data_IF_614393416391
#
_entry.id   IF_614393416391
#
_cell.length_a   1.000
_cell.length_b   1.000
_cell.length_c   1.000
_cell.angle_alpha   90.00
_cell.angle_beta   90.00
_cell.angle_gamma   90.00
#
_symmetry.space_group_name_H-M   'P 1'
#
loop_
_entity.id
_entity.type
_entity.pdbx_description
1 polymer ?
#
# COMPACT_ATOMS: atom_id res chain seq x y z
N UNK A 1 -8.76 11.06 34.12
CA UNK A 1 -7.71 11.88 35.20
C UNK A 1 -7.57 13.09 35.02
N UNK A 2 -8.15 13.45 35.90
CA UNK A 2 -7.57 15.33 36.21
C UNK A 2 -6.32 15.34 36.42
N UNK A 3 -5.67 16.59 35.81
CA UNK A 3 -4.67 17.14 36.41
C UNK A 3 -4.69 18.78 36.15
N UNK A 4 -4.92 19.52 36.69
CA UNK A 4 -5.01 21.55 36.26
C UNK A 4 -3.51 21.89 37.15
N UNK A 5 -3.22 22.58 36.93
CA UNK A 5 -2.09 23.54 37.67
C UNK A 5 -1.10 24.29 36.53
N UNK A 6 -1.79 25.67 36.16
CA UNK A 6 -1.58 27.05 37.01
C UNK A 6 -0.28 27.46 37.10
N UNK A 7 0.61 28.20 36.60
CA UNK A 7 1.57 29.22 36.79
C UNK A 7 1.64 31.08 36.13
N UNK A 8 1.12 31.82 36.44
CA UNK A 8 1.60 33.01 35.73
C UNK A 8 2.92 33.44 36.37
N UNK A 9 3.99 33.74 35.99
CA UNK A 9 5.31 34.20 36.10
C UNK A 9 5.23 35.45 35.45
N UNK A 10 4.99 36.75 36.08
CA UNK A 10 5.58 38.10 35.47
C UNK A 10 7.30 38.29 36.24
N UNK A 11 7.84 38.97 35.05
CA UNK A 11 9.65 38.85 35.00
C UNK A 11 9.93 40.37 34.38
N UNK A 12 10.17 41.02 35.05
CA UNK A 12 10.67 42.18 34.84
C UNK A 12 12.34 42.19 34.19
N UNK A 13 12.43 43.31 33.71
CA UNK A 13 13.91 43.55 33.41
C UNK A 13 14.58 45.07 33.51
N UNK A 14 14.84 45.17 34.45
CA UNK A 14 15.41 46.32 35.03
C UNK A 14 16.71 46.75 33.72
N UNK A 15 16.47 47.86 33.72
CA UNK A 15 18.27 47.88 32.66
C UNK A 15 18.74 49.10 33.63
N UNK A 16 20.21 49.28 33.47
CA UNK A 16 20.43 50.25 34.48
C UNK A 16 21.20 51.17 34.07
N UNK A 17 20.78 52.49 34.80
CA UNK A 17 21.36 53.59 33.98
C UNK A 17 22.92 54.02 34.90
N UNK A 18 23.85 53.88 33.98
CA UNK A 18 25.10 54.45 33.99
C UNK A 18 25.26 55.81 34.41
N UNK A 19 25.57 55.79 35.84
CA UNK A 19 26.02 56.99 36.43
C UNK A 19 26.87 57.81 35.74
N UNK A 20 27.46 59.03 34.74
CA UNK A 20 28.80 59.52 34.65
C UNK A 20 28.81 61.10 35.78
N UNK A 21 29.49 61.33 36.23
CA UNK A 21 29.79 62.24 37.19
C UNK A 21 30.73 63.78 36.42
N UNK A 22 30.05 64.87 36.15
CA UNK A 22 30.95 65.84 36.31
C UNK A 22 30.64 67.14 37.24
N UNK A 23 31.56 67.58 37.48
CA UNK A 23 31.84 68.32 38.59
C UNK A 23 31.40 69.63 37.79
N UNK A 24 30.40 70.82 39.17
CA UNK A 24 30.33 71.26 39.02
C UNK A 24 31.29 72.72 39.76
N UNK A 25 31.52 73.47 38.87
CA UNK A 25 32.20 74.39 39.79
C UNK A 25 31.19 75.80 40.10
N UNK A 26 31.37 75.81 41.68
CA UNK A 26 30.18 77.27 41.79
C UNK A 26 30.72 78.62 41.32
N UNK A 27 29.43 79.12 40.70
CA UNK A 27 29.24 80.45 40.43
C UNK A 27 27.53 81.01 40.86
N UNK A 28 27.57 82.54 41.73
CA UNK A 28 26.59 83.26 42.12
C UNK A 28 25.39 83.26 41.44
N UNK A 29 24.17 82.70 41.87
CA UNK A 29 23.01 83.26 41.27
C UNK A 29 22.62 84.64 40.92
N UNK A 30 22.10 85.29 39.74
CA UNK A 30 21.43 85.98 39.81
C UNK A 30 19.78 86.22 40.98
N UNK A 31 19.58 87.13 40.79
CA UNK A 31 18.11 87.34 41.84
C UNK A 31 16.67 87.24 40.81
N UNK A 32 15.55 86.89 41.60
CA UNK A 32 14.51 86.28 41.28
C UNK A 32 13.51 87.53 41.10
N UNK A 33 13.00 87.60 40.18
CA UNK A 33 11.96 88.45 39.27
C UNK A 33 11.46 87.42 38.18
N UNK A 34 10.22 87.42 38.78
CA UNK A 34 9.14 86.56 37.78
C UNK A 34 9.02 85.14 37.85
N UNK A 35 8.53 84.64 39.10
CA UNK A 35 8.14 83.35 38.90
C UNK A 35 6.53 82.87 38.69
N UNK A 36 5.76 83.30 38.76
CA UNK A 36 4.67 83.33 38.28
C UNK A 36 4.32 83.32 36.66
N UNK A 37 4.84 84.06 36.07
CA UNK A 37 3.95 84.16 34.55
C UNK A 37 5.13 82.63 33.91
N UNK A 38 6.33 82.03 34.25
CA UNK A 38 6.82 81.21 33.77
C UNK A 38 6.53 80.07 34.26
N UNK A 39 5.08 80.38 35.50
CA UNK A 39 4.89 78.51 36.48
C UNK A 39 3.54 78.45 35.10
N UNK A 40 2.47 79.71 34.42
CA UNK A 40 1.56 79.82 34.12
C UNK A 40 1.45 79.52 32.71
N UNK A 41 2.54 79.87 31.92
CA UNK A 41 2.91 79.27 30.74
C UNK A 41 4.02 77.73 30.20
N UNK A 42 4.22 77.10 31.46
CA UNK A 42 4.46 75.42 31.40
C UNK A 42 3.07 74.75 31.38
N UNK A 43 2.47 75.51 32.25
CA UNK A 43 1.00 74.58 32.80
C UNK A 43 0.11 74.97 31.33
N UNK A 44 0.27 75.89 30.70
CA UNK A 44 -0.69 76.26 29.45
C UNK A 44 0.16 75.29 28.05
N UNK A 45 1.69 75.50 28.39
CA UNK A 45 2.22 74.37 27.30
C UNK A 45 1.87 72.84 28.10
N UNK A 46 1.57 72.35 28.78
CA UNK A 46 1.40 71.23 29.40
C UNK A 46 -0.21 70.65 29.20
N UNK A 47 -0.70 71.28 29.26
CA UNK A 47 -2.40 71.79 28.62
C UNK A 47 -2.24 71.22 27.28
N UNK A 48 -1.94 72.17 26.28
CA UNK A 48 -1.73 71.67 25.06
C UNK A 48 -1.30 70.53 24.74
N UNK A 49 -0.73 70.53 25.65
CA UNK A 49 0.94 68.76 24.89
C UNK A 49 -0.36 67.75 25.24
N UNK A 50 -0.91 67.65 26.25
CA UNK A 50 -1.79 66.95 26.80
C UNK A 50 -3.52 66.78 25.36
N UNK A 51 -3.83 68.25 25.07
CA UNK A 51 -4.72 67.87 24.49
C UNK A 51 -4.30 67.32 22.52
N UNK A 52 -2.70 67.56 22.48
CA UNK A 52 -2.64 67.32 21.16
C UNK A 52 -1.82 65.66 21.56
N UNK A 53 -1.93 65.13 22.64
CA UNK A 53 -1.63 63.40 22.86
C UNK A 53 -2.90 62.81 23.00
N UNK A 54 -3.57 63.66 23.57
CA UNK A 54 -5.33 63.08 23.15
C UNK A 54 -5.65 62.70 22.08
N UNK A 55 -5.97 63.88 20.94
CA UNK A 55 -6.12 64.01 19.32
C UNK A 55 -5.50 62.86 19.05
N UNK A 56 -3.84 62.67 19.58
CA UNK A 56 -2.92 61.42 18.54
C UNK A 56 -3.54 60.12 19.34
N UNK A 57 -4.04 59.74 20.19
CA UNK A 57 -4.50 58.83 21.06
C UNK A 57 -5.90 58.38 20.34
N UNK A 58 -6.68 59.21 20.41
CA UNK A 58 -8.03 58.87 18.99
C UNK A 58 -7.79 58.59 18.05
N UNK A 59 -6.92 59.76 16.88
CA UNK A 59 -6.45 59.02 15.93
C UNK A 59 -5.79 57.80 15.53
N UNK A 60 -5.19 57.49 16.57
CA UNK A 60 -4.21 56.13 16.29
C UNK A 60 -5.47 55.08 16.63
N UNK A 61 -6.30 55.09 17.42
CA UNK A 61 -7.26 54.58 17.88
C UNK A 61 -8.28 54.07 16.73
N UNK A 62 -8.88 55.22 15.92
CA UNK A 62 -9.76 55.01 14.54
C UNK A 62 -9.06 54.91 13.62
N UNK A 63 -7.31 54.84 13.73
CA UNK A 63 -6.54 53.96 11.85
C UNK A 63 -6.40 52.83 12.84
N UNK A 64 -6.30 51.97 14.21
CA UNK A 64 -6.82 50.82 14.11
C UNK A 64 -7.76 50.15 14.03
N UNK A 65 -9.36 50.75 14.30
CA UNK A 65 -10.33 50.42 14.06
C UNK A 65 -10.45 50.22 12.38
N UNK A 66 -10.20 51.05 11.65
CA UNK A 66 -9.76 50.31 10.38
C UNK A 66 -9.35 49.78 9.62
N UNK A 67 -8.24 49.23 10.38
CA UNK A 67 -7.63 48.47 9.97
C UNK A 67 -8.06 47.04 10.16
N UNK A 68 -8.07 47.26 11.39
CA UNK A 68 -9.25 45.84 11.99
C UNK A 68 -10.32 45.68 10.84
N UNK A 69 -11.18 46.32 10.39
CA UNK A 69 -12.46 46.34 9.37
C UNK A 69 -12.05 46.24 8.64
N UNK A 70 -10.89 46.64 7.54
CA UNK A 70 -10.16 46.41 6.07
C UNK A 70 -9.55 44.78 5.95
N UNK A 71 -9.03 44.46 7.27
CA UNK A 71 -8.58 42.86 7.49
C UNK A 71 -9.93 41.98 7.59
N UNK A 72 -10.95 42.62 8.30
CA UNK A 72 -12.37 41.25 8.30
C UNK A 72 -13.15 41.28 6.79
N UNK A 73 -12.71 42.79 5.79
CA UNK A 73 -13.54 42.52 4.46
C UNK A 73 -12.53 41.91 3.58
N UNK A 74 -11.40 42.20 4.29
CA UNK A 74 -10.48 41.24 3.11
C UNK A 74 -10.35 39.93 3.49
N UNK A 75 -10.55 39.49 4.69
CA UNK A 75 -10.83 37.91 4.88
C UNK A 75 -12.03 37.54 3.95
N UNK A 76 -13.03 38.08 4.36
CA UNK A 76 -14.37 37.67 4.08
C UNK A 76 -13.92 37.51 2.53
N UNK A 77 -13.72 38.16 1.69
CA UNK A 77 -13.34 38.18 -0.18
C UNK A 77 -12.85 37.16 -0.21
N UNK A 78 -11.69 36.82 0.10
CA UNK A 78 -10.96 35.61 0.31
C UNK A 78 -12.03 34.51 0.71
N UNK A 79 -12.90 34.74 1.91
CA UNK A 79 -13.80 33.63 1.83
C UNK A 79 -14.75 33.23 0.85
N UNK A 80 -15.33 34.53 0.27
CA UNK A 80 -16.30 33.73 -1.34
C UNK A 80 -15.44 33.04 -2.31
N UNK A 81 -14.02 33.30 -2.10
CA UNK A 81 -13.24 33.07 -3.63
C UNK A 81 -12.88 31.77 -3.26
N UNK A 82 -12.77 31.52 -2.16
CA UNK A 82 -12.76 29.40 -1.92
C UNK A 82 -14.08 28.74 -2.17
N UNK A 83 -14.80 29.07 -1.27
CA UNK A 83 -15.75 28.54 -2.00
C UNK A 83 -16.33 28.39 -2.98
N UNK A 84 -16.69 29.52 -4.27
CA UNK A 84 -16.70 29.42 -4.88
C UNK A 84 -16.24 28.96 -5.96
N UNK A 85 -14.63 28.58 -5.68
CA UNK A 85 -13.81 27.70 -6.66
C UNK A 85 -13.60 26.27 -5.83
N UNK A 86 -14.89 25.99 -4.75
CA UNK A 86 -14.87 24.64 -4.62
C UNK A 86 -14.80 23.13 -5.06
N UNK A 87 -15.69 23.60 -5.95
CA UNK A 87 -16.02 22.41 -6.93
C UNK A 87 -14.91 22.00 -8.02
N UNK A 88 -14.17 23.52 -8.45
CA UNK A 88 -12.77 22.66 -9.42
C UNK A 88 -12.33 22.26 -8.80
N UNK A 89 -11.81 22.41 -7.00
CA UNK A 89 -11.01 21.95 -6.57
C UNK A 89 -11.08 20.23 -6.43
N UNK A 90 -12.62 20.12 -6.09
CA UNK A 90 -12.88 18.55 -5.85
C UNK A 90 -13.07 17.84 -6.81
N UNK A 91 -13.21 18.43 -8.33
CA UNK A 91 -13.20 17.63 -9.27
C UNK A 91 -11.92 17.12 -9.41
N UNK A 92 -10.36 17.90 -9.19
CA UNK A 92 -9.47 17.03 -9.50
C UNK A 92 -9.05 15.79 -8.37
N UNK A 93 -9.83 15.67 -7.69
CA UNK A 93 -9.57 14.60 -6.84
C UNK A 93 -9.64 12.99 -7.03
N UNK A 94 -10.49 13.20 -8.02
CA UNK A 94 -11.16 11.84 -8.68
C UNK A 94 -10.46 11.21 -9.59
N UNK A 95 -9.56 12.24 -10.75
CA UNK A 95 -8.94 11.36 -11.83
C UNK A 95 -7.19 10.43 -11.43
N UNK A 96 -6.99 10.76 -10.32
CA UNK A 96 -5.96 9.42 -10.16
C UNK A 96 -6.22 8.00 -9.53
N UNK A 97 -7.36 7.72 -8.90
CA UNK A 97 -7.75 6.32 -8.43
C UNK A 97 -8.38 5.77 -10.07
N UNK A 98 -8.82 5.94 -10.61
CA UNK A 98 -9.53 5.70 -12.11
C UNK A 98 -8.37 5.26 -12.83
N UNK A 99 -7.45 5.72 -13.44
CA UNK A 99 -6.31 5.50 -14.13
C UNK A 99 -5.34 4.59 -13.77
N UNK A 100 -5.79 3.69 -12.68
CA UNK A 100 -4.76 2.59 -11.64
C UNK A 100 -5.44 1.19 -12.14
N UNK A 101 -7.05 1.31 -12.83
CA UNK A 101 -8.00 0.37 -12.88
C UNK A 101 -7.58 -0.03 -14.32
N UNK A 102 -7.71 0.88 -15.44
CA UNK A 102 -7.50 0.42 -16.86
C UNK A 102 -6.22 -0.30 -16.56
N UNK A 103 -5.23 0.34 -16.56
CA UNK A 103 -3.93 -0.37 -16.19
C UNK A 103 -3.58 -2.24 -15.45
N UNK A 104 -4.57 -2.50 -15.11
CA UNK A 104 -4.71 -3.29 -14.44
C UNK A 104 -5.25 -4.56 -15.26
N UNK A 105 -6.28 -4.29 -16.26
CA UNK A 105 -6.80 -5.23 -17.08
C UNK A 105 -6.06 -5.75 -18.40
N UNK A 106 -5.01 -4.72 -19.03
CA UNK A 106 -4.14 -4.83 -19.89
C UNK A 106 -3.56 -5.87 -19.60
N UNK A 107 -3.18 -5.78 -18.47
CA UNK A 107 -1.64 -6.60 -17.61
C UNK A 107 -2.67 -8.51 -17.81
N UNK A 108 -3.62 -8.33 -17.44
CA UNK A 108 -4.17 -9.83 -17.34
C UNK A 108 -4.21 -10.60 -18.53
N UNK A 109 -4.76 -10.38 -19.54
CA UNK A 109 -4.67 -10.97 -21.20
C UNK A 109 -3.23 -11.65 -21.07
N UNK A 110 -2.18 -10.71 -20.88
CA UNK A 110 -0.95 -11.31 -21.08
C UNK A 110 -0.50 -12.42 -20.42
N UNK A 111 -1.05 -12.47 -18.94
CA UNK A 111 -1.24 -13.59 -18.43
C UNK A 111 -1.64 -14.91 -18.27
N UNK A 112 -2.51 -14.71 -18.99
CA UNK A 112 -3.48 -15.97 -19.22
C UNK A 112 -3.11 -16.73 -20.63
N UNK A 113 -2.24 -15.48 -21.63
CA UNK A 113 -1.74 -16.24 -22.79
C UNK A 113 -0.65 -17.22 -22.50
N UNK A 114 -0.01 -16.85 -21.48
CA UNK A 114 1.60 -17.16 -21.29
C UNK A 114 1.12 -18.68 -20.81
N UNK A 115 -0.08 -18.75 -19.57
CA UNK A 115 -0.44 -19.99 -18.88
C UNK A 115 -1.12 -21.14 -20.21
N UNK A 116 -1.62 -20.78 -20.81
CA UNK A 116 -2.00 -21.57 -22.11
C UNK A 116 -1.07 -22.40 -22.80
N UNK A 117 0.20 -21.16 -23.45
CA UNK A 117 1.30 -21.70 -24.04
C UNK A 117 1.96 -22.91 -23.46
N UNK A 118 2.19 -22.27 -22.17
CA UNK A 118 3.22 -23.21 -21.31
C UNK A 118 2.37 -24.63 -20.99
N UNK A 119 0.80 -24.79 -20.86
CA UNK A 119 0.44 -25.83 -20.76
C UNK A 119 0.22 -27.00 -22.29
N UNK A 120 0.27 -25.67 -23.10
CA UNK A 120 0.83 -26.77 -24.36
C UNK A 120 2.23 -27.56 -24.92
N UNK A 121 3.03 -26.82 -24.35
CA UNK A 121 4.17 -27.27 -24.44
C UNK A 121 4.28 -28.22 -23.50
N UNK A 122 3.88 -28.38 -22.03
CA UNK A 122 3.48 -29.70 -21.43
C UNK A 122 3.32 -30.74 -22.01
N UNK A 123 2.05 -30.64 -22.50
CA UNK A 123 1.54 -31.58 -23.65
C UNK A 123 1.82 -32.11 -24.32
N UNK A 124 2.80 -31.34 -25.14
CA UNK A 124 3.99 -31.46 -26.26
C UNK A 124 5.08 -32.60 -25.67
N UNK A 125 5.45 -32.36 -24.51
CA UNK A 125 6.81 -33.25 -24.21
C UNK A 125 6.25 -34.28 -23.71
N UNK A 126 5.25 -34.35 -23.17
CA UNK A 126 4.40 -35.56 -22.44
C UNK A 126 4.21 -36.80 -23.73
N UNK A 127 3.60 -36.55 -24.87
CA UNK A 127 3.55 -37.37 -25.76
C UNK A 127 4.99 -37.66 -26.49
N UNK A 128 5.71 -36.74 -26.52
CA UNK A 128 7.18 -37.17 -26.83
C UNK A 128 7.80 -38.22 -26.02
N UNK A 129 7.60 -37.96 -24.71
CA UNK A 129 8.41 -38.70 -23.50
C UNK A 129 7.41 -40.00 -23.91
N UNK A 130 6.17 -40.08 -23.67
CA UNK A 130 5.19 -41.49 -24.08
C UNK A 130 5.84 -42.16 -25.38
N UNK A 131 6.18 -41.48 -27.01
CA UNK A 131 6.95 -42.21 -28.01
C UNK A 131 7.85 -42.63 -27.36
N UNK A 132 8.90 -42.13 -26.63
CA UNK A 132 9.99 -42.77 -27.19
C UNK A 132 10.21 -43.60 -25.92
N UNK A 133 9.03 -43.90 -24.72
CA UNK A 133 8.82 -45.36 -23.81
C UNK A 133 8.55 -46.38 -24.84
N UNK A 134 7.60 -46.24 -25.52
CA UNK A 134 7.26 -46.84 -26.00
C UNK A 134 8.22 -48.14 -26.84
N UNK A 135 8.59 -46.97 -27.73
CA UNK A 135 9.82 -47.39 -28.55
C UNK A 135 10.82 -48.29 -27.50
N UNK A 136 11.14 -47.46 -26.36
CA UNK A 136 11.76 -48.87 -25.86
C UNK A 136 11.41 -50.03 -25.31
N UNK A 137 10.11 -50.16 -24.72
CA UNK A 137 9.41 -51.07 -24.61
C UNK A 137 9.03 -52.11 -25.61
N UNK A 138 8.78 -51.56 -26.88
CA UNK A 138 9.15 -52.98 -28.24
C UNK A 138 10.19 -53.01 -28.25
N UNK A 139 11.30 -52.57 -28.25
CA UNK A 139 12.84 -53.23 -28.61
C UNK A 139 12.83 -54.47 -27.10
N UNK A 140 12.18 -53.96 -25.87
CA UNK A 140 12.79 -54.88 -25.66
C UNK A 140 11.63 -56.26 -25.44
N UNK A 141 10.67 -56.25 -26.62
CA UNK A 141 10.03 -57.15 -26.94
C UNK A 141 10.59 -57.85 -27.40
N UNK A 142 11.53 -57.30 -28.55
CA UNK A 142 12.18 -58.16 -29.45
C UNK A 142 13.53 -59.02 -29.05
N UNK A 143 13.94 -58.68 -27.90
CA UNK A 143 15.01 -59.48 -27.11
C UNK A 143 14.05 -60.53 -26.56
N UNK A 144 13.21 -60.82 -26.17
CA UNK A 144 12.29 -61.66 -25.74
C UNK A 144 12.55 -63.01 -26.52
N UNK A 145 13.16 -64.29 -26.48
CA UNK A 145 13.53 -65.45 -27.35
C UNK A 145 12.08 -66.79 -27.10
N UNK A 146 11.76 -67.14 -25.30
CA UNK A 146 10.90 -67.98 -25.49
C UNK A 146 9.49 -67.27 -24.82
N UNK A 147 8.31 -68.25 -25.16
CA UNK A 147 7.04 -67.55 -24.73
C UNK A 147 6.57 -67.07 -23.24
N UNK A 148 7.85 -68.39 -22.45
CA UNK A 148 7.63 -67.62 -20.93
C UNK A 148 8.95 -66.26 -21.03
N UNK A 149 9.16 -65.33 -21.52
CA UNK A 149 10.30 -64.18 -21.73
C UNK A 149 8.73 -63.21 -22.24
N UNK A 150 8.28 -63.73 -23.17
CA UNK A 150 7.25 -62.79 -24.06
C UNK A 150 6.24 -62.15 -23.05
N UNK A 151 5.37 -63.32 -22.53
CA UNK A 151 4.42 -62.85 -21.48
C UNK A 151 5.33 -61.93 -20.45
N UNK A 152 6.22 -62.54 -19.72
CA UNK A 152 7.16 -61.25 -18.84
C UNK A 152 7.13 -59.99 -19.35
N UNK A 153 7.55 -60.03 -20.29
CA UNK A 153 7.64 -58.46 -20.72
C UNK A 153 6.64 -57.72 -20.94
N UNK A 154 5.01 -58.63 -21.74
CA UNK A 154 4.13 -58.42 -21.96
C UNK A 154 3.69 -57.42 -20.82
N UNK A 155 3.56 -58.27 -19.34
CA UNK A 155 2.95 -57.79 -17.89
C UNK A 155 4.12 -56.44 -17.53
N UNK A 156 5.18 -56.72 -17.68
CA UNK A 156 6.29 -55.64 -16.98
C UNK A 156 5.38 -53.94 -18.03
N UNK A 157 5.26 -54.57 -19.46
CA UNK A 157 4.75 -53.25 -20.70
C UNK A 157 3.72 -53.15 -20.15
N UNK A 158 2.55 -53.86 -19.61
CA UNK A 158 1.34 -53.23 -19.06
C UNK A 158 1.58 -52.49 -17.40
N UNK A 159 2.61 -53.53 -16.46
CA UNK A 159 2.60 -52.88 -15.50
C UNK A 159 3.50 -51.43 -15.44
N UNK A 160 4.01 -51.47 -16.22
CA UNK A 160 4.98 -49.90 -16.84
C UNK A 160 3.32 -49.31 -17.29
N UNK A 161 2.68 -49.21 -18.04
CA UNK A 161 1.60 -48.38 -18.89
C UNK A 161 0.66 -48.02 -17.76
N UNK A 162 0.85 -48.74 -16.91
CA UNK A 162 -0.37 -48.55 -15.33
C UNK A 162 0.07 -47.54 -14.59
N UNK A 163 1.53 -48.11 -13.88
CA UNK A 163 2.29 -47.29 -13.33
C UNK A 163 2.53 -45.66 -13.95
N UNK A 164 2.32 -44.94 -15.30
CA UNK A 164 2.53 -44.50 -15.92
C UNK A 164 1.55 -43.48 -15.75
N UNK A 165 0.65 -43.99 -16.39
CA UNK A 165 -1.18 -43.55 -16.50
C UNK A 165 -1.54 -43.06 -14.70
N UNK A 166 -1.20 -44.06 -13.84
CA UNK A 166 -1.33 -43.13 -12.35
C UNK A 166 -0.61 -42.52 -12.74
N UNK A 167 0.88 -42.59 -12.44
CA UNK A 167 1.72 -40.95 -11.95
C UNK A 167 1.00 -40.05 -12.19
N UNK A 168 0.40 -40.07 -14.08
CA UNK A 168 0.28 -38.74 -14.73
C UNK A 168 -0.98 -37.98 -14.55
N UNK A 169 -1.86 -39.25 -13.64
CA UNK A 169 -3.07 -38.69 -13.50
C UNK A 169 -3.28 -38.23 -12.07
N UNK A 170 -2.50 -38.30 -11.40
CA UNK A 170 -1.52 -37.98 -10.07
C UNK A 170 -1.08 -36.55 -10.16
N UNK A 171 -0.09 -36.14 -11.07
CA UNK A 171 0.39 -34.93 -11.38
C UNK A 171 -0.52 -34.51 -12.14
N UNK A 172 -1.35 -34.59 -12.59
CA UNK A 172 -2.70 -33.94 -13.58
C UNK A 172 -3.32 -33.36 -12.55
N UNK A 173 -3.97 -33.93 -11.32
CA UNK A 173 -4.83 -33.82 -10.67
C UNK A 173 -4.18 -32.67 -9.19
N UNK A 174 -2.97 -32.73 -8.92
CA UNK A 174 -2.11 -31.94 -7.83
C UNK A 174 -1.77 -30.49 -8.93
N UNK A 175 -1.60 -30.45 -10.04
CA UNK A 175 -0.86 -29.34 -10.79
C UNK A 175 -2.66 -28.56 -11.16
N UNK A 176 -3.74 -28.68 -11.26
CA UNK A 176 -4.99 -29.27 -11.29
C UNK A 176 -5.63 -27.83 -10.06
N UNK A 177 -5.34 -28.75 -9.27
CA UNK A 177 -5.77 -27.83 -7.75
C UNK A 177 -5.16 -27.10 -7.24
N UNK A 178 -3.98 -26.97 -7.75
CA UNK A 178 -2.59 -25.76 -7.38
C UNK A 178 -3.22 -24.75 -8.34
N UNK A 179 -3.44 -24.77 -9.32
CA UNK A 179 -4.16 -23.72 -10.29
C UNK A 179 -5.64 -23.26 -9.66
N UNK A 180 -6.34 -24.42 -9.65
CA UNK A 180 -7.49 -23.24 -8.98
C UNK A 180 -7.45 -22.41 -7.94
N UNK A 181 -6.56 -23.07 -7.08
CA UNK A 181 -6.13 -22.41 -5.39
C UNK A 181 -5.50 -21.02 -5.95
N UNK A 182 -4.91 -20.87 -6.84
CA UNK A 182 -4.14 -19.80 -7.11
C UNK A 182 -5.17 -18.80 -7.75
N UNK A 183 -5.76 -19.28 -8.57
CA UNK A 183 -7.25 -18.45 -9.58
C UNK A 183 -8.08 -18.33 -8.46
N UNK A 184 -8.57 -18.96 -7.65
CA UNK A 184 -9.41 -18.62 -6.48
C UNK A 184 -8.88 -17.09 -5.59
N UNK A 185 -6.97 -17.59 -4.85
CA UNK A 185 -6.52 -16.28 -4.67
C UNK A 185 -6.39 -15.25 -5.52
N UNK A 186 -6.52 -15.21 -6.81
CA UNK A 186 -6.48 -13.65 -7.47
C UNK A 186 -7.69 -13.22 -7.63
N UNK A 187 -8.64 -14.40 -8.01
CA UNK A 187 -10.28 -13.95 -7.92
C UNK A 187 -10.60 -13.10 -6.50
N UNK A 188 -10.43 -13.43 -5.57
CA UNK A 188 -10.33 -12.91 -4.08
C UNK A 188 -10.04 -11.59 -4.08
N UNK A 189 -8.85 -11.64 -4.18
CA UNK A 189 -7.36 -10.49 -4.32
C UNK A 189 -8.06 -9.55 -5.48
N UNK A 190 -8.59 -9.58 -6.21
CA UNK A 190 -9.31 -8.42 -7.19
C UNK A 190 -10.62 -8.22 -6.83
N UNK A 191 -11.73 -9.12 -6.37
CA UNK A 191 -12.91 -8.05 -5.61
C UNK A 191 -12.56 -7.41 -4.13
N UNK A 192 -11.81 -8.07 -3.09
CA UNK A 192 -10.98 -6.91 -2.22
C UNK A 192 -10.58 -5.89 -2.66
N UNK A 193 -10.01 -5.94 -3.74
CA UNK A 193 -8.99 -4.76 -4.17
C UNK A 193 -10.46 -3.61 -4.85
N UNK A 194 -11.83 -4.13 -5.92
CA UNK A 194 -12.54 -3.44 -6.23
C UNK A 194 -12.99 -2.58 -4.69
N UNK A 195 -13.74 -3.80 -3.82
CA UNK A 195 -13.85 -2.99 -2.42
C UNK A 195 -13.26 -1.92 -2.02
N UNK A 196 -12.01 -2.11 -1.86
CA UNK A 196 -11.38 -0.67 -0.97
C UNK A 196 -11.24 0.50 -1.87
N UNK A 197 -11.12 -0.27 -3.47
CA UNK A 197 -11.49 1.19 -4.39
C UNK A 197 -12.79 2.02 -3.87
N UNK A 198 -14.02 1.03 -4.00
CA UNK A 198 -15.29 1.32 -3.54
C UNK A 198 -15.45 2.05 -2.58
N UNK A 199 -15.36 1.74 -1.65
CA UNK A 199 -14.92 2.08 0.15
C UNK A 199 -14.13 3.76 -0.17
N UNK A 200 -12.74 3.60 -0.68
CA UNK A 200 -12.19 5.16 -1.30
C UNK A 200 -12.95 6.08 -1.49
N UNK A 201 -13.47 5.88 -2.76
CA UNK A 201 -14.37 6.83 -3.73
C UNK A 201 -15.40 7.28 -3.00
N UNK A 202 -16.31 6.59 -1.76
CA UNK A 202 -16.99 6.45 -0.89
C UNK A 202 -16.92 7.81 0.09
N UNK A 203 -15.43 7.42 0.92
CA UNK A 203 -14.72 8.08 1.89
C UNK A 203 -14.32 9.87 0.73
N UNK A 204 -13.65 9.83 -0.15
CA UNK A 204 -13.72 11.22 -0.71
C UNK A 204 -15.17 11.82 -1.08
N UNK A 205 -16.19 11.30 -1.74
CA UNK A 205 -17.61 11.70 -1.80
C UNK A 205 -17.85 12.23 -0.79
N UNK A 206 -17.88 11.70 0.74
CA UNK A 206 -17.93 12.32 2.07
C UNK A 206 -17.71 13.47 2.22
N UNK A 207 -15.99 13.44 2.23
CA UNK A 207 -14.94 14.88 2.28
C UNK A 207 -15.62 15.31 1.12
N UNK A 208 -15.88 15.35 0.34
CA UNK A 208 -16.60 16.40 -0.83
C UNK A 208 -17.80 17.36 -0.50
N UNK A 209 -18.58 16.31 -0.11
CA UNK A 209 -20.00 16.78 0.74
C UNK A 209 -20.06 17.31 1.65
N UNK A 210 -19.15 17.26 3.14
CA UNK A 210 -18.66 17.72 4.09
C UNK A 210 -17.77 18.95 3.95
N UNK A 211 -16.91 19.50 2.32
CA UNK A 211 -16.37 20.65 2.80
C UNK A 211 -17.15 21.54 1.59
N UNK A 212 -18.23 20.99 0.94
CA UNK A 212 -19.46 22.07 0.63
C UNK A 212 -20.43 22.56 1.79
N UNK A 213 -20.82 21.33 2.60
CA UNK A 213 -21.90 22.26 3.92
C UNK A 213 -20.90 23.06 4.79
N UNK A 214 -19.44 23.14 4.71
CA UNK A 214 -19.15 23.64 5.65
C UNK A 214 -18.54 24.97 5.18
N UNK A 215 -18.74 25.01 3.82
CA UNK A 215 -18.65 26.64 2.85
C UNK A 215 -20.04 27.21 3.13
N UNK A 216 -21.15 26.39 2.80
CA UNK A 216 -22.31 26.93 2.92
C UNK A 216 -22.53 27.33 4.46
N UNK A 217 -22.45 26.62 5.41
CA UNK A 217 -22.54 27.15 7.20
C UNK A 217 -21.48 28.15 7.12
N UNK A 218 -20.93 28.88 6.56
CA UNK A 218 -19.90 29.92 6.82
C UNK A 218 -18.72 29.64 6.98
N UNK A 219 -18.10 28.59 7.82
CA UNK A 219 -17.02 28.56 8.02
C UNK A 219 -15.57 29.01 7.56
N UNK A 220 -14.54 29.30 8.28
CA UNK A 220 -13.97 29.76 7.42
C UNK A 220 -12.74 28.81 6.53
N UNK A 221 -12.40 29.35 5.20
CA UNK A 221 -11.63 28.61 4.31
C UNK A 221 -10.44 27.95 4.67
N UNK A 222 -9.38 28.65 5.68
CA UNK A 222 -8.78 28.11 6.39
C UNK A 222 -9.06 26.78 7.15
N UNK A 223 -10.30 26.70 7.97
CA UNK A 223 -10.47 25.74 8.24
C UNK A 223 -10.92 24.80 7.78
N UNK A 224 -11.93 24.90 6.44
CA UNK A 224 -12.30 24.21 5.38
C UNK A 224 -11.04 23.49 4.89
N UNK A 225 -10.16 23.80 4.32
CA UNK A 225 -9.13 23.82 3.83
C UNK A 225 -8.23 22.50 4.13
N UNK A 226 -7.93 22.69 5.59
CA UNK A 226 -7.24 22.61 6.48
C UNK A 226 -8.03 20.97 6.74
N UNK A 227 -9.26 20.80 7.41
CA UNK A 227 -10.15 19.98 7.35
C UNK A 227 -10.01 18.94 6.02
N UNK A 228 -10.45 19.56 4.85
CA UNK A 228 -10.22 18.65 3.53
C UNK A 228 -9.16 18.08 3.21
N UNK A 229 -7.83 19.35 3.68
CA UNK A 229 -6.97 18.23 3.15
C UNK A 229 -6.33 17.08 4.15
N UNK A 230 -6.99 17.32 5.53
CA UNK A 230 -6.51 16.30 6.34
C UNK A 230 -7.50 15.07 6.72
N UNK A 231 -8.91 15.36 6.43
CA UNK A 231 -9.71 13.91 5.58
C UNK A 231 -9.75 13.30 3.91
N UNK A 232 -8.81 13.99 3.41
CA UNK A 232 -8.37 13.49 1.98
C UNK A 232 -7.31 12.14 2.41
N UNK A 233 -6.49 13.13 2.97
CA UNK A 233 -4.84 12.27 3.65
C UNK A 233 -5.52 10.85 4.79
N UNK A 234 -6.29 11.32 5.53
CA UNK A 234 -6.57 10.15 6.30
C UNK A 234 -7.15 8.80 5.30
N UNK A 235 -8.49 8.75 4.31
CA UNK A 235 -8.98 8.39 3.36
C UNK A 235 -7.79 7.42 2.83
N UNK A 236 -6.85 8.29 2.26
CA UNK A 236 -5.67 7.57 1.44
C UNK A 236 -4.71 6.73 2.73
N UNK A 237 -4.77 7.25 3.32
CA UNK A 237 -3.98 6.38 4.52
C UNK A 237 -4.97 5.06 4.89
N UNK A 238 -6.03 5.25 5.00
CA UNK A 238 -6.85 4.00 4.88
C UNK A 238 -6.77 3.23 3.94
N UNK A 239 -7.09 3.84 2.83
CA UNK A 239 -6.91 2.84 1.39
C UNK A 239 -5.42 2.14 1.54
N UNK A 240 -4.36 3.08 1.51
CA UNK A 240 -2.98 2.13 1.45
C UNK A 240 -3.15 0.57 2.46
N UNK A 241 -3.87 1.27 3.37
CA UNK A 241 -3.38 0.30 4.95
C UNK A 241 -4.49 -0.96 4.26
N UNK A 242 -5.36 -0.99 3.65
CA UNK A 242 -6.64 -1.86 3.26
C UNK A 242 -5.38 -2.26 2.24
N UNK A 243 -5.15 -1.67 1.61
CA UNK A 243 -4.24 -2.16 0.35
C UNK A 243 -3.26 -3.26 0.61
N UNK A 244 -1.95 -2.62 1.79
CA UNK A 244 -1.07 -3.73 1.93
C UNK A 244 -1.81 -4.89 2.92
N UNK A 245 -2.63 -5.01 3.58
CA UNK A 245 -3.34 -6.05 4.48
C UNK A 245 -3.83 -7.06 2.95
N UNK A 246 -4.69 -6.63 2.12
CA UNK A 246 -5.05 -7.30 1.00
C UNK A 246 -3.42 -8.22 -0.11
N UNK A 247 -2.65 -7.32 0.10
CA UNK A 247 -1.32 -7.79 -0.84
C UNK A 247 -0.71 -8.75 0.28
N UNK A 248 -0.69 -8.79 1.74
CA UNK A 248 0.00 -9.97 2.42
C UNK A 248 -0.55 -11.90 2.08
N UNK A 249 -1.79 -11.35 1.10
CA UNK A 249 -2.17 -13.01 0.45
C UNK A 249 -0.84 -13.23 -0.52
N UNK A 250 0.28 -12.82 -0.75
CA UNK A 250 1.92 -13.59 -0.68
C UNK A 250 2.16 -15.16 -0.19
N UNK A 251 1.39 -15.00 0.67
CA UNK A 251 1.88 -16.05 2.22
C UNK A 251 1.26 -17.36 1.62
N UNK A 252 -0.04 -17.28 1.37
CA UNK A 252 -1.18 -18.22 0.45
C UNK A 252 -0.36 -19.06 -0.79
N UNK A 253 0.64 -18.04 -1.70
CA UNK A 253 1.16 -18.32 -3.05
C UNK A 253 2.13 -19.24 -2.30
N UNK A 254 3.34 -19.22 -1.11
CA UNK A 254 4.39 -20.18 -0.76
C UNK A 254 3.68 -21.43 -0.01
N UNK A 255 2.66 -21.52 0.71
CA UNK A 255 2.09 -22.43 1.35
C UNK A 255 1.63 -23.76 0.39
N UNK A 256 0.99 -23.13 -0.44
CA UNK A 256 0.64 -24.04 -1.80
C UNK A 256 1.96 -24.16 -3.26
N UNK A 257 2.79 -23.60 -3.14
CA UNK A 257 4.42 -24.50 -3.42
C UNK A 257 4.64 -25.73 -3.18
N UNK A 258 5.09 -25.43 -1.62
CA UNK A 258 5.48 -26.55 -0.63
C UNK A 258 4.54 -27.48 -0.70
N UNK A 259 3.38 -26.91 -0.68
CA UNK A 259 2.26 -28.37 -0.28
C UNK A 259 2.35 -29.21 -2.30
N UNK A 260 2.49 -28.42 -3.05
CA UNK A 260 2.30 -28.91 -4.72
C UNK A 260 4.11 -29.78 -4.35
N UNK A 261 4.67 -29.39 -3.61
CA UNK A 261 6.30 -30.23 -4.00
C UNK A 261 6.12 -31.16 -3.61
N UNK A 262 5.90 -31.27 -2.16
CA UNK A 262 5.65 -32.42 -1.63
C UNK A 262 4.59 -33.43 -1.98
N UNK A 263 3.67 -33.38 -2.44
CA UNK A 263 2.41 -33.91 -3.36
C UNK A 263 3.06 -34.51 -4.67
N UNK A 264 4.58 -34.00 -5.20
CA UNK A 264 4.85 -34.72 -6.64
C UNK A 264 5.86 -35.35 -6.22
N UNK A 265 6.94 -35.28 -4.95
CA UNK A 265 7.84 -35.81 -4.21
C UNK A 265 6.84 -37.32 -4.36
N UNK A 266 5.98 -37.02 -3.37
CA UNK A 266 5.44 -38.36 -2.79
C UNK A 266 4.65 -39.26 -4.29
N UNK A 267 4.30 -38.93 -5.20
CA UNK A 267 3.70 -39.39 -5.95
C UNK A 267 5.15 -39.94 -7.01
N UNK A 268 5.87 -39.16 -6.99
CA UNK A 268 7.90 -39.72 -7.53
C UNK A 268 8.22 -41.14 -6.89
N UNK A 269 7.96 -40.86 -5.66
CA UNK A 269 8.33 -42.57 -4.88
C UNK A 269 7.26 -43.25 -4.68
N UNK A 270 5.71 -42.94 -4.97
CA UNK A 270 5.02 -44.55 -5.68
C UNK A 270 5.49 -44.93 -7.02
N UNK A 271 5.71 -43.96 -7.73
CA UNK A 271 6.17 -44.30 -8.78
C UNK A 271 7.70 -45.76 -9.19
N UNK A 272 8.64 -44.67 -8.33
CA UNK A 272 9.91 -45.85 -7.83
C UNK A 272 9.38 -46.98 -7.46
N UNK A 273 8.60 -46.78 -6.63
CA UNK A 273 8.44 -48.20 -5.82
C UNK A 273 7.64 -49.61 -6.92
N UNK A 274 6.66 -48.54 -7.81
CA UNK A 274 5.49 -49.40 -9.04
C UNK A 274 6.87 -49.90 -9.28
N UNK A 275 7.40 -48.91 -10.65
CA UNK A 275 8.77 -49.67 -11.40
C UNK A 275 9.64 -50.40 -10.59
N UNK A 276 10.12 -50.74 -9.82
CA UNK A 276 11.21 -51.45 -8.98
C UNK A 276 10.55 -52.98 -8.89
N UNK A 277 9.42 -52.89 -8.85
CA UNK A 277 8.73 -54.05 -8.71
C UNK A 277 8.57 -54.97 -9.80
N UNK A 278 8.32 -54.19 -11.26
CA UNK A 278 7.97 -54.77 -12.30
C UNK A 278 9.44 -55.21 -12.86
N UNK A 279 10.37 -54.31 -12.58
CA UNK A 279 11.32 -54.77 -12.68
C UNK A 279 12.02 -56.26 -12.08
N UNK A 280 11.73 -56.21 -10.99
CA UNK A 280 12.26 -57.75 -9.56
C UNK A 280 11.27 -58.64 -10.67
N UNK A 281 9.58 -58.38 -10.65
CA UNK A 281 9.01 -59.38 -11.35
C UNK A 281 9.64 -60.41 -13.32
N UNK A 282 10.13 -58.78 -13.87
CA UNK A 282 10.52 -59.26 -15.21
C UNK A 282 11.92 -59.74 -14.85
N UNK A 283 13.13 -59.37 -14.01
CA UNK A 283 14.44 -60.01 -13.66
C UNK A 283 14.15 -61.30 -13.24
N UNK A 284 13.00 -61.80 -12.68
CA UNK A 284 12.76 -62.88 -11.89
C UNK A 284 12.26 -64.30 -13.40
N UNK A 285 11.72 -63.91 -14.06
CA UNK A 285 11.16 -64.04 -15.33
C UNK A 285 12.45 -64.61 -16.19
N UNK A 286 13.43 -64.00 -16.24
CA UNK A 286 14.38 -64.16 -17.21
C UNK A 286 15.73 -64.92 -16.45
N UNK A 287 15.46 -64.81 -15.13
CA UNK A 287 16.57 -65.75 -14.92
C UNK A 287 16.28 -67.33 -14.19
N UNK A 288 14.50 -67.43 -14.60
CA UNK A 288 14.27 -68.93 -14.42
C UNK A 288 15.04 -69.75 -15.27
N UNK A 289 14.94 -69.30 -16.90
CA UNK A 289 15.82 -69.85 -17.98
C UNK A 289 16.96 -70.11 -17.58
N UNK A 290 18.10 -69.18 -17.14
CA UNK A 290 19.09 -69.62 -16.92
C UNK A 290 19.45 -71.14 -16.03
N UNK A 291 18.58 -71.22 -15.11
CA UNK A 291 18.92 -72.60 -14.58
C UNK A 291 17.91 -73.77 -15.51
N UNK A 292 17.29 -73.21 -16.51
CA UNK A 292 16.39 -74.61 -16.98
C UNK A 292 17.28 -74.97 -18.50
N UNK A 293 18.40 -73.92 -18.96
CA UNK A 293 18.75 -74.83 -19.85
C UNK A 293 19.65 -75.56 -19.49
N UNK A 294 20.33 -75.51 -18.02
CA UNK A 294 21.69 -76.44 -18.12
C UNK A 294 21.23 -77.85 -17.17
N UNK A 295 19.97 -77.97 -17.75
CA UNK A 295 19.12 -79.17 -17.16
C UNK A 295 18.82 -80.37 -18.35
N UNK A 296 19.34 -80.07 -19.47
CA UNK A 296 19.11 -81.01 -20.76
C UNK A 296 20.43 -81.11 -21.10
N UNK A 297 21.29 -81.69 -20.39
CA UNK A 297 22.40 -82.13 -20.89
C UNK A 297 23.32 -83.47 -19.80
N UNK A 298 22.43 -84.23 -19.85
CA UNK A 298 22.81 -85.81 -19.02
C UNK A 298 22.12 -86.99 -19.88
#
# INVERSE_FOLDING_TARGET
MNKLISSLVISGLLVPALVLAQTETSVPAPTPVNTGIRQTIKDIRTNAQREIDAKRAEARNTIQLNRNDTRAKATSTKQNMFCTQIDKTLNGLDTRGIKMEDKREETKGKAGEKRDEMREKVGERRKENDSKMKEQLARLSGRSATDAQKVAVTDFIVAMNLALSIRDAAIDAILKAHRDAIDTAVASRKTAMEGAFATFRADIEAVKAQAKADCESGITPEIVRTTLRTSVQAAQDKFKTTVKSIEKAKDVSESEKEARKTEVEKVHADFKVAIEKARLDLKTAFRLKATATTTQTQ
#
